data_IF_256056175984
#
_entry.id   IF_256056175984
#
_cell.length_a   1.000
_cell.length_b   1.000
_cell.length_c   1.000
_cell.angle_alpha   90.00
_cell.angle_beta   90.00
_cell.angle_gamma   90.00
#
_symmetry.space_group_name_H-M   'P 1'
#
loop_
_entity.id
_entity.type
_entity.pdbx_description
1 polymer ?
#
# COMPACT_ATOMS: atom_id res chain seq x y z
N UNK A 1 -48.66 -2.97 26.99
CA UNK A 1 -48.64 -2.67 25.53
C UNK A 1 -47.86 -3.56 24.42
N UNK A 2 -48.93 -3.79 23.50
CA UNK A 2 -48.16 -4.81 22.69
C UNK A 2 -46.70 -4.43 22.07
N UNK A 3 -45.77 -5.72 21.85
CA UNK A 3 -44.67 -5.63 21.03
C UNK A 3 -44.90 -5.47 19.42
N UNK A 4 -44.54 -4.51 19.06
CA UNK A 4 -44.18 -4.23 17.29
C UNK A 4 -44.25 -5.59 16.46
N UNK A 5 -44.85 -6.44 15.66
CA UNK A 5 -44.32 -7.51 14.71
C UNK A 5 -43.52 -7.42 13.71
N UNK A 6 -43.09 -8.63 13.28
CA UNK A 6 -41.63 -8.99 13.03
C UNK A 6 -41.48 -8.20 11.01
N UNK A 7 -42.66 -7.52 11.14
CA UNK A 7 -42.49 -7.09 9.19
C UNK A 7 -41.98 -5.58 8.90
N UNK A 8 -41.60 -4.85 10.07
CA UNK A 8 -40.92 -4.05 10.29
C UNK A 8 -39.45 -3.52 9.95
N UNK A 9 -38.37 -4.72 10.24
CA UNK A 9 -37.28 -4.65 10.21
C UNK A 9 -36.68 -5.07 8.58
N UNK A 10 -37.54 -5.40 7.38
CA UNK A 10 -36.99 -5.82 6.37
C UNK A 10 -37.42 -4.08 5.51
N UNK A 11 -37.35 -3.13 5.97
CA UNK A 11 -37.19 -1.44 4.99
C UNK A 11 -36.12 -0.33 5.95
N UNK A 12 -35.45 -0.90 6.81
CA UNK A 12 -34.35 -0.48 7.29
C UNK A 12 -33.44 -0.38 6.17
N UNK A 13 -34.12 0.70 4.90
CA UNK A 13 -33.13 1.49 3.78
C UNK A 13 -31.61 1.11 4.36
N UNK A 14 -30.52 0.87 3.46
CA UNK A 14 -29.12 1.03 3.02
C UNK A 14 -29.69 2.82 3.22
N UNK A 15 -29.16 3.21 4.57
CA UNK A 15 -28.18 4.39 4.63
C UNK A 15 -27.26 4.70 3.91
N UNK A 16 -27.58 5.81 2.96
CA UNK A 16 -25.84 5.55 2.88
C UNK A 16 -24.98 6.79 3.60
N UNK A 17 -25.92 7.21 4.84
CA UNK A 17 -24.47 8.19 5.28
C UNK A 17 -24.12 7.91 6.59
N UNK A 18 -23.02 7.08 5.88
CA UNK A 18 -22.09 6.66 6.89
C UNK A 18 -21.14 6.86 5.63
N UNK A 19 -21.15 8.19 4.38
CA UNK A 19 -19.99 9.12 3.67
C UNK A 19 -20.12 9.99 4.46
N UNK A 20 -19.22 10.13 5.26
CA UNK A 20 -18.60 11.13 5.92
C UNK A 20 -18.26 11.84 5.73
N UNK A 21 -18.52 13.24 4.59
CA UNK A 21 -17.62 13.83 4.30
C UNK A 21 -15.97 13.89 4.21
N UNK A 22 -15.38 13.89 2.63
CA UNK A 22 -14.58 13.92 2.54
C UNK A 22 -14.50 15.15 2.81
N UNK A 23 -12.68 15.40 3.61
CA UNK A 23 -12.01 16.92 4.08
C UNK A 23 -11.49 17.17 2.82
N UNK A 24 -12.28 18.35 2.14
CA UNK A 24 -11.52 18.73 1.03
C UNK A 24 -10.34 19.45 1.29
N UNK A 25 -9.14 18.17 0.74
CA UNK A 25 -8.04 18.66 0.83
C UNK A 25 -8.06 20.09 -0.06
N UNK A 26 -7.17 21.00 0.79
CA UNK A 26 -7.31 22.10 -0.31
C UNK A 26 -6.65 21.69 -1.31
N UNK A 27 -7.17 22.18 -2.86
CA UNK A 27 -6.18 22.14 -4.04
C UNK A 27 -5.43 23.09 -3.94
N UNK A 28 -4.15 23.05 -3.80
CA UNK A 28 -3.30 24.19 -4.10
C UNK A 28 -2.83 23.76 -5.80
N UNK A 29 -3.66 24.72 -6.08
CA UNK A 29 -3.49 25.06 -7.62
C UNK A 29 -1.96 25.47 -8.17
N UNK A 30 -1.44 23.95 -8.61
CA UNK A 30 -0.17 24.74 -9.63
C UNK A 30 -1.09 24.11 -11.06
N UNK A 31 -1.58 25.95 -11.54
CA UNK A 31 -1.90 25.65 -12.74
C UNK A 31 -0.47 26.38 -13.58
N UNK A 32 -0.27 25.23 -14.92
CA UNK A 32 0.51 25.17 -15.66
C UNK A 32 -0.15 25.88 -16.66
N UNK A 33 0.72 27.13 -16.95
CA UNK A 33 -0.47 28.12 -18.27
C UNK A 33 0.37 27.52 -19.20
N UNK A 34 -0.32 26.66 -20.13
CA UNK A 34 -0.23 26.87 -22.10
C UNK A 34 -0.67 27.84 -22.29
N UNK A 35 0.07 28.62 -23.03
CA UNK A 35 -0.37 29.84 -23.14
C UNK A 35 -1.01 30.48 -24.78
N UNK A 36 -1.82 31.43 -24.61
CA UNK A 36 -1.41 31.41 -26.34
C UNK A 36 -1.71 33.19 -26.73
N UNK A 37 -0.98 33.87 -27.66
CA UNK A 37 -1.14 35.04 -27.93
C UNK A 37 -2.18 35.77 -28.45
N UNK A 38 -1.98 37.41 -28.15
CA UNK A 38 -2.15 38.08 -29.34
C UNK A 38 -3.12 39.57 -28.64
N UNK A 39 -3.27 40.69 -28.91
CA UNK A 39 -3.93 41.34 -29.22
C UNK A 39 -4.15 42.78 -28.36
N UNK A 40 -3.24 43.64 -28.81
CA UNK A 40 -3.64 44.93 -28.30
C UNK A 40 -5.12 45.35 -27.77
N UNK A 41 -5.67 46.52 -26.88
CA UNK A 41 -5.88 47.74 -27.32
C UNK A 41 -5.89 48.57 -26.11
N UNK A 42 -5.75 50.08 -26.18
CA UNK A 42 -5.70 51.10 -25.22
C UNK A 42 -6.76 51.00 -24.53
N UNK A 43 -6.81 51.47 -23.15
CA UNK A 43 -8.01 52.66 -23.26
C UNK A 43 -7.52 53.20 -21.81
N UNK A 44 -7.45 54.72 -21.49
CA UNK A 44 -6.79 55.61 -20.88
C UNK A 44 -8.29 55.49 -19.68
N UNK A 45 -8.25 55.86 -18.55
CA UNK A 45 -9.00 56.58 -17.64
C UNK A 45 -7.87 57.17 -16.13
N UNK A 46 -8.32 58.00 -16.06
CA UNK A 46 -7.34 58.81 -15.01
C UNK A 46 -8.19 58.83 -13.59
N UNK A 47 -7.21 58.72 -12.63
CA UNK A 47 -7.80 59.38 -11.73
C UNK A 47 -7.02 59.13 -10.25
N UNK A 48 -6.46 60.69 -10.01
CA UNK A 48 -5.46 61.20 -9.08
C UNK A 48 -6.07 60.27 -7.82
N UNK A 49 -4.94 60.49 -6.51
CA UNK A 49 -4.70 60.59 -5.03
C UNK A 49 -3.89 59.86 -4.73
N UNK A 50 -3.18 60.02 -3.40
CA UNK A 50 -2.49 59.71 -2.25
C UNK A 50 -1.05 59.17 -2.55
N UNK A 51 0.12 60.03 -1.91
CA UNK A 51 1.24 59.95 -1.21
C UNK A 51 1.21 58.53 -1.09
N UNK A 52 2.22 57.89 -0.96
CA UNK A 52 3.86 57.25 0.06
C UNK A 52 4.22 56.85 -0.39
N UNK A 53 5.88 57.62 -0.01
CA UNK A 53 7.16 57.29 -0.44
C UNK A 53 7.73 56.45 0.33
N UNK A 54 8.31 55.33 0.06
CA UNK A 54 9.04 54.43 0.81
C UNK A 54 9.60 53.89 -0.08
N UNK A 55 10.51 53.89 -0.53
CA UNK A 55 11.46 52.78 -1.48
C UNK A 55 11.76 51.56 -1.08
N UNK A 56 11.15 50.47 -1.56
CA UNK A 56 11.94 49.03 -1.55
C UNK A 56 13.30 48.67 -1.58
N UNK A 57 14.41 48.17 -0.73
CA UNK A 57 15.54 48.23 -1.23
C UNK A 57 15.78 46.82 -1.98
N UNK A 58 16.50 46.99 -3.07
CA UNK A 58 16.62 46.13 -4.17
C UNK A 58 16.55 44.33 -3.91
N UNK A 59 16.01 43.97 -3.82
CA UNK A 59 16.03 42.09 -3.67
C UNK A 59 17.22 41.76 -5.00
N UNK A 60 18.14 41.57 -4.51
CA UNK A 60 19.36 40.51 -5.31
C UNK A 60 18.69 39.17 -6.06
N UNK A 61 18.33 39.08 -6.79
CA UNK A 61 18.32 37.99 -8.17
C UNK A 61 18.82 36.66 -7.56
N UNK A 62 18.04 35.89 -6.44
CA UNK A 62 18.29 34.91 -6.22
C UNK A 62 17.83 33.58 -7.73
N UNK A 63 19.09 32.93 -8.71
CA UNK A 63 18.61 31.80 -9.20
C UNK A 63 17.95 30.96 -8.77
N UNK A 64 17.26 30.93 -9.95
CA UNK A 64 16.26 29.36 -9.19
C UNK A 64 16.99 28.33 -9.25
N UNK A 65 16.94 26.98 -8.62
CA UNK A 65 17.99 26.15 -8.47
C UNK A 65 17.87 25.46 -10.10
N UNK A 66 19.04 25.25 -10.43
CA UNK A 66 19.22 24.10 -11.79
C UNK A 66 18.32 23.10 -11.35
N UNK A 67 16.90 23.05 -12.40
CA UNK A 67 16.36 21.62 -12.13
C UNK A 67 17.31 20.47 -12.60
N UNK A 68 17.70 19.42 -11.77
CA UNK A 68 18.96 18.47 -12.36
C UNK A 68 17.98 17.58 -13.19
N UNK A 69 17.26 17.82 -14.22
CA UNK A 69 16.83 17.37 -15.58
C UNK A 69 18.39 16.21 -16.03
N UNK A 70 17.86 14.38 -16.42
CA UNK A 70 18.62 13.72 -17.14
C UNK A 70 18.89 12.80 -16.22
N UNK A 71 19.21 12.86 -14.96
CA UNK A 71 19.77 11.46 -13.73
C UNK A 71 18.58 10.57 -14.00
N UNK A 72 17.17 10.56 -14.17
CA UNK A 72 16.55 8.85 -14.24
C UNK A 72 15.94 8.55 -15.50
N UNK A 73 15.70 10.02 -16.60
CA UNK A 73 15.72 9.39 -17.60
C UNK A 73 16.98 8.21 -18.16
N UNK A 74 18.10 8.21 -17.84
CA UNK A 74 18.94 7.70 -18.65
C UNK A 74 18.89 6.02 -17.38
N UNK A 75 18.24 5.86 -16.93
CA UNK A 75 17.85 4.37 -15.53
C UNK A 75 16.69 4.08 -17.08
N UNK A 76 16.25 4.68 -17.34
CA UNK A 76 14.72 4.40 -17.91
C UNK A 76 15.31 3.79 -19.22
N UNK A 77 16.80 3.89 -19.89
CA UNK A 77 16.80 4.00 -21.19
C UNK A 77 17.65 2.34 -21.50
N UNK A 78 17.77 1.81 -19.83
CA UNK A 78 18.03 0.32 -19.72
C UNK A 78 17.91 -0.36 -20.30
N UNK A 79 17.62 -1.80 -21.11
CA UNK A 79 17.32 -2.73 -21.35
C UNK A 79 16.18 -3.34 -20.07
N UNK A 80 14.95 -3.47 -20.26
CA UNK A 80 14.25 -4.56 -18.98
C UNK A 80 14.98 -5.23 -18.38
N UNK A 81 15.42 -5.89 -19.13
CA UNK A 81 16.03 -6.97 -17.73
C UNK A 81 17.31 -6.61 -16.95
N UNK A 82 18.36 -5.69 -17.18
CA UNK A 82 19.42 -4.93 -16.46
C UNK A 82 18.39 -4.56 -15.61
N UNK A 83 16.99 -3.55 -15.79
CA UNK A 83 16.50 -2.89 -14.46
C UNK A 83 16.02 -4.13 -14.03
N UNK A 84 15.60 -5.22 -14.42
CA UNK A 84 15.27 -6.61 -13.38
C UNK A 84 16.29 -6.75 -12.35
N UNK A 85 17.30 -7.02 -13.10
CA UNK A 85 18.49 -7.15 -12.07
C UNK A 85 18.34 -6.34 -11.07
N UNK A 86 18.99 -5.36 -11.26
CA UNK A 86 18.86 -3.74 -10.31
C UNK A 86 18.56 -3.73 -9.57
N UNK A 87 16.71 -3.89 -10.08
CA UNK A 87 15.66 -4.06 -8.83
C UNK A 87 15.21 -5.02 -7.70
N UNK A 88 15.97 -6.45 -8.39
CA UNK A 88 16.43 -7.63 -7.56
C UNK A 88 17.06 -7.56 -6.33
N UNK A 89 18.11 -6.53 -6.46
CA UNK A 89 19.04 -6.78 -5.45
C UNK A 89 18.59 -5.45 -4.55
N UNK A 90 17.73 -4.84 -4.62
CA UNK A 90 17.15 -3.67 -3.95
C UNK A 90 16.38 -4.10 -2.53
N UNK A 91 16.58 -3.53 -1.61
CA UNK A 91 15.02 -4.03 -0.34
C UNK A 91 14.24 -3.96 -0.85
N UNK A 92 12.57 -4.93 -0.67
CA UNK A 92 11.97 -4.53 -1.14
C UNK A 92 10.83 -3.27 -0.54
N UNK A 93 11.12 -2.71 0.30
CA UNK A 93 10.32 -1.20 0.78
C UNK A 93 10.96 -0.01 -0.74
N UNK A 94 12.15 -0.54 -0.90
CA UNK A 94 12.52 0.41 -2.22
C UNK A 94 12.43 -0.18 -3.46
N UNK A 95 11.96 -1.06 -3.92
CA UNK A 95 11.65 -1.33 -4.91
C UNK A 95 9.65 -0.97 -4.99
N UNK A 96 9.40 -0.85 -3.71
CA UNK A 96 8.20 -0.50 -3.85
C UNK A 96 8.01 1.14 -3.57
N UNK A 97 8.60 1.48 -3.41
CA UNK A 97 8.90 3.21 -3.50
C UNK A 97 9.27 3.93 -4.90
N UNK A 98 10.09 2.98 -5.57
CA UNK A 98 10.43 2.80 -7.04
C UNK A 98 9.08 3.07 -7.79
N UNK A 99 8.64 1.70 -7.50
CA UNK A 99 7.35 1.57 -8.16
C UNK A 99 6.32 2.76 -7.75
N UNK A 100 5.90 3.27 -6.76
CA UNK A 100 5.80 4.54 -6.80
C UNK A 100 5.82 6.27 -7.37
N UNK A 101 6.78 6.24 -8.12
CA UNK A 101 7.93 7.45 -8.44
C UNK A 101 7.66 7.74 -9.36
N UNK A 102 7.18 6.61 -10.90
CA UNK A 102 6.69 7.13 -12.00
C UNK A 102 5.98 6.30 -12.33
N UNK A 103 5.40 6.54 -13.63
CA UNK A 103 4.54 5.52 -14.76
C UNK A 103 4.91 4.46 -15.15
N UNK A 104 6.02 4.90 -15.83
CA UNK A 104 6.89 3.94 -16.46
C UNK A 104 7.47 2.63 -15.42
N UNK A 105 8.12 3.25 -14.33
CA UNK A 105 8.55 2.05 -13.20
C UNK A 105 7.23 1.63 -12.37
N UNK A 106 6.03 2.20 -12.48
CA UNK A 106 5.00 1.46 -11.80
C UNK A 106 4.58 0.55 -12.88
N UNK A 107 4.43 0.64 -13.99
CA UNK A 107 3.92 -0.25 -15.13
C UNK A 107 4.75 -1.51 -15.43
N UNK A 108 6.44 -1.30 -15.60
CA UNK A 108 7.15 -2.40 -15.19
C UNK A 108 7.17 -2.68 -13.84
N UNK A 109 7.28 -2.79 -12.98
CA UNK A 109 7.21 -3.73 -11.96
C UNK A 109 5.93 -4.15 -11.22
N UNK A 110 4.43 -3.53 -11.57
CA UNK A 110 3.77 -4.39 -11.38
C UNK A 110 3.23 -5.38 -12.67
N UNK A 111 3.90 -5.02 -13.71
CA UNK A 111 3.93 -6.24 -14.46
C UNK A 111 3.84 -7.80 -14.13
N UNK A 112 3.67 -9.08 -14.99
CA UNK A 112 3.73 -10.23 -14.54
C UNK A 112 5.18 -10.66 -14.89
N UNK A 113 5.78 -10.02 -15.49
CA UNK A 113 7.59 -10.26 -15.89
C UNK A 113 8.18 -9.93 -14.39
N UNK A 114 7.62 -8.87 -13.84
CA UNK A 114 8.37 -8.00 -12.57
C UNK A 114 8.16 -9.54 -11.23
N UNK A 115 7.81 -10.29 -11.48
CA UNK A 115 7.77 -10.95 -10.32
C UNK A 115 9.03 -11.73 -9.61
N UNK A 116 9.83 -12.55 -10.80
CA UNK A 116 10.92 -12.65 -10.52
C UNK A 116 11.74 -11.74 -9.14
N UNK A 117 11.98 -10.46 -9.50
CA UNK A 117 12.20 -9.29 -9.43
C UNK A 117 11.97 -8.95 -7.42
N UNK A 118 10.65 -9.35 -7.28
CA UNK A 118 10.07 -9.56 -6.12
C UNK A 118 10.30 -10.24 -5.31
N UNK A 119 10.44 -11.62 -5.43
CA UNK A 119 11.15 -12.87 -4.85
C UNK A 119 12.17 -12.72 -4.80
N UNK A 120 13.11 -11.99 -5.70
CA UNK A 120 14.81 -12.21 -5.22
C UNK A 120 15.14 -10.66 -4.08
N UNK A 121 14.07 -9.74 -4.78
CA UNK A 121 13.94 -8.71 -3.33
C UNK A 121 13.78 -9.11 -2.41
N UNK A 122 12.33 -9.90 -1.84
CA UNK A 122 11.93 -10.79 -0.63
C UNK A 122 12.29 -11.46 -0.24
N UNK A 123 13.13 -12.75 -0.96
CA UNK A 123 14.23 -13.54 -0.63
C UNK A 123 15.43 -13.05 -0.21
N UNK A 124 15.60 -11.97 -0.31
CA UNK A 124 17.06 -11.83 0.30
C UNK A 124 16.64 -11.15 1.71
N UNK A 125 15.42 -10.30 2.29
CA UNK A 125 15.23 -10.33 3.75
C UNK A 125 15.58 -11.47 4.53
N UNK A 126 16.52 -10.98 5.51
CA UNK A 126 16.66 -12.26 6.57
C UNK A 126 15.54 -12.57 7.40
N UNK A 127 15.44 -14.03 7.03
CA UNK A 127 14.31 -14.57 8.19
C UNK A 127 12.45 -14.23 7.86
N UNK A 128 12.43 -13.26 6.99
CA UNK A 128 11.44 -13.30 6.28
C UNK A 128 10.74 -14.44 6.09
N UNK A 129 9.15 -14.60 6.36
CA UNK A 129 8.39 -15.80 6.29
C UNK A 129 8.20 -15.93 4.75
N UNK A 130 8.29 -16.83 3.95
CA UNK A 130 7.94 -16.93 2.49
C UNK A 130 6.61 -16.05 1.88
N UNK A 131 6.31 -15.75 1.07
CA UNK A 131 5.14 -15.00 0.78
C UNK A 131 3.97 -16.07 1.02
N UNK A 132 3.07 -16.16 1.58
CA UNK A 132 1.66 -17.09 1.19
C UNK A 132 1.34 -16.94 0.13
N UNK A 133 0.31 -18.27 -0.63
CA UNK A 133 0.07 -18.88 -1.38
C UNK A 133 -1.71 -17.67 -1.57
N UNK A 134 -2.19 -17.35 -0.69
CA UNK A 134 -3.33 -16.15 -0.84
C UNK A 134 -3.13 -14.91 -1.15
N UNK A 135 -1.36 -14.80 -1.23
CA UNK A 135 -0.65 -13.04 -1.69
C UNK A 135 0.37 -13.16 -2.65
N UNK A 136 0.45 -12.30 -3.60
CA UNK A 136 1.14 -11.62 -4.62
C UNK A 136 2.17 -11.12 -3.95
N UNK A 137 3.54 -11.54 -4.25
CA UNK A 137 4.77 -10.97 -3.36
C UNK A 137 4.46 -9.03 -3.47
N UNK A 138 4.24 -8.16 -4.58
CA UNK A 138 4.13 -6.77 -4.50
C UNK A 138 2.87 -6.48 -3.45
N UNK A 139 1.86 -7.28 -2.69
CA UNK A 139 0.77 -7.33 -1.68
C UNK A 139 1.64 -7.98 -0.67
N UNK A 140 2.27 -8.78 -0.45
CA UNK A 140 3.06 -8.99 0.59
C UNK A 140 4.41 -7.90 1.06
N UNK A 141 4.79 -7.69 0.10
CA UNK A 141 6.14 -6.58 0.47
C UNK A 141 5.35 -5.17 0.53
N UNK A 142 4.51 -4.86 -0.05
CA UNK A 142 3.03 -4.08 0.34
C UNK A 142 2.98 -3.87 2.18
N UNK A 143 2.29 -4.91 2.90
CA UNK A 143 1.97 -5.17 4.02
C UNK A 143 3.03 -5.58 4.95
N UNK A 144 3.97 -5.93 4.62
CA UNK A 144 5.40 -6.28 5.42
C UNK A 144 5.77 -4.76 5.46
N UNK A 145 6.25 -4.03 4.58
CA UNK A 145 7.36 -2.69 4.89
C UNK A 145 6.87 -1.39 4.52
N UNK A 146 5.67 -1.16 3.76
CA UNK A 146 4.94 -0.18 3.90
C UNK A 146 4.34 0.32 4.88
N UNK A 147 4.12 1.70 5.15
CA UNK A 147 3.95 2.30 6.58
C UNK A 147 2.00 2.82 6.67
N UNK A 148 1.99 2.60 4.84
CA UNK A 148 0.12 3.85 4.88
C UNK A 148 -0.58 1.98 5.38
N UNK A 149 -1.75 3.12 5.35
CA UNK A 149 -3.33 2.22 5.84
C UNK A 149 -3.98 1.65 4.14
N UNK A 150 -4.17 0.44 4.57
CA UNK A 150 -4.39 -0.07 2.88
C UNK A 150 -5.80 0.35 2.51
N UNK A 151 -6.34 1.26 2.90
CA UNK A 151 -7.49 1.61 2.89
C UNK A 151 -7.96 2.92 2.61
N UNK A 152 -7.24 4.13 3.20
CA UNK A 152 -7.15 5.36 2.99
C UNK A 152 -5.94 6.08 2.39
N UNK A 153 -4.78 5.23 2.63
CA UNK A 153 -3.10 5.65 2.49
C UNK A 153 -2.84 5.85 3.47
N UNK A 154 -3.28 6.87 4.39
CA UNK A 154 -2.55 7.23 5.15
C UNK A 154 -1.20 6.89 5.77
N UNK A 155 0.01 7.12 6.05
CA UNK A 155 0.62 7.30 6.78
C UNK A 155 0.89 6.86 8.33
N UNK A 156 2.07 6.24 8.79
CA UNK A 156 2.24 6.71 9.93
C UNK A 156 1.36 5.21 10.83
N UNK A 157 0.79 4.14 9.95
CA UNK A 157 0.62 3.17 10.54
C UNK A 157 1.20 1.72 10.91
N UNK A 158 1.81 1.65 11.98
CA UNK A 158 2.80 1.11 12.91
C UNK A 158 2.13 -0.83 13.18
N UNK A 159 1.13 -0.70 13.54
CA UNK A 159 0.50 -2.18 13.55
C UNK A 159 0.18 -2.67 12.44
N UNK A 160 0.46 -4.41 12.05
CA UNK A 160 0.03 -4.48 10.94
C UNK A 160 -0.64 -6.23 11.32
N UNK A 161 -2.23 -6.22 11.34
CA UNK A 161 -2.69 -7.27 11.28
C UNK A 161 -2.80 -8.18 10.76
N UNK A 162 -1.42 -8.93 10.54
CA UNK A 162 -1.03 -10.08 9.85
C UNK A 162 -1.87 -11.38 9.40
N UNK A 163 -2.99 -12.05 10.44
CA UNK A 163 -4.06 -12.68 10.51
C UNK A 163 -5.18 -12.01 9.26
N UNK A 164 -4.93 -10.91 9.74
CA UNK A 164 -6.06 -10.11 8.36
C UNK A 164 -5.61 -9.67 6.81
N UNK A 165 -4.22 -9.28 6.94
CA UNK A 165 -3.27 -9.60 5.44
C UNK A 165 -3.50 -7.74 5.68
N UNK A 166 -3.82 -6.82 6.15
CA UNK A 166 -3.53 -5.63 6.44
C UNK A 166 -3.29 -4.97 7.00
N UNK A 167 -2.68 -3.87 6.38
CA UNK A 167 -2.49 -2.50 7.63
C UNK A 167 -3.07 -1.25 7.69
N UNK A 168 -4.51 -1.11 8.74
CA UNK A 168 -5.30 0.05 9.33
C UNK A 168 -5.14 1.02 9.76
N UNK A 169 -5.30 1.79 9.68
CA UNK A 169 -5.06 3.37 10.80
C UNK A 169 -6.70 3.07 11.77
N UNK A 170 -6.58 3.67 12.97
CA UNK A 170 -7.80 3.67 13.66
C UNK A 170 -8.80 3.67 13.26
N UNK A 171 -9.01 4.76 12.41
CA UNK A 171 -10.12 5.18 11.99
C UNK A 171 -10.82 4.26 11.03
N UNK A 172 -9.86 3.74 10.00
CA UNK A 172 -10.45 2.57 9.19
C UNK A 172 -10.62 1.55 9.66
N UNK A 173 -10.18 0.86 11.06
CA UNK A 173 -10.41 0.17 11.66
C UNK A 173 -11.74 0.02 11.75
N UNK A 174 -12.52 0.75 12.56
CA UNK A 174 -13.85 1.36 12.91
C UNK A 174 -14.62 1.06 11.73
N UNK A 175 -14.64 1.21 10.63
CA UNK A 175 -15.17 1.11 9.69
C UNK A 175 -15.06 -0.78 8.92
N UNK A 176 -14.12 -1.03 8.84
CA UNK A 176 -13.39 -2.52 8.14
C UNK A 176 -13.66 -3.48 9.35
N UNK A 177 -13.96 -3.50 10.31
CA UNK A 177 -13.52 -4.66 11.29
C UNK A 177 -15.50 -4.50 12.43
N UNK A 178 -15.56 -5.26 12.33
CA UNK A 178 -16.73 -6.04 13.12
C UNK A 178 -16.66 -6.75 13.82
N UNK A 179 -17.23 -6.76 15.52
CA UNK A 179 -17.90 -7.40 16.79
C UNK A 179 -18.19 -9.00 16.45
N UNK A 180 -18.14 -9.33 17.39
CA UNK A 180 -18.61 -10.75 17.22
C UNK A 180 -20.26 -10.83 17.00
N UNK A 181 -20.61 -9.58 18.41
CA UNK A 181 -21.87 -9.54 18.25
C UNK A 181 -22.45 -9.09 16.90
N UNK A 182 -22.04 -8.04 16.09
CA UNK A 182 -22.22 -7.76 15.27
C UNK A 182 -22.21 -8.93 13.75
N UNK A 183 -21.35 -9.85 13.98
CA UNK A 183 -20.90 -10.71 12.70
C UNK A 183 -22.05 -11.79 13.29
N UNK A 184 -22.33 -12.37 14.55
CA UNK A 184 -23.88 -12.99 14.68
C UNK A 184 -25.20 -12.24 14.30
N UNK A 185 -25.05 -11.07 13.91
CA UNK A 185 -26.67 -10.71 13.58
C UNK A 185 -26.45 -10.94 12.02
N UNK A 186 -25.51 -11.26 11.62
CA UNK A 186 -25.23 -11.43 9.85
C UNK A 186 -25.57 -12.80 9.30
N UNK A 187 -25.36 -13.72 10.52
CA UNK A 187 -25.28 -15.42 10.41
C UNK A 187 -26.81 -15.62 9.86
N UNK A 188 -26.89 -16.43 8.83
CA UNK A 188 -28.05 -16.55 8.44
C UNK A 188 -28.89 -17.92 9.95
N UNK A 189 -30.09 -17.18 10.10
CA UNK A 189 -30.68 -17.67 11.75
C UNK A 189 -30.68 -18.98 11.57
N UNK A 190 -30.36 -20.07 10.29
CA UNK A 190 -29.99 -21.52 10.88
C UNK A 190 -29.06 -22.02 10.90
N UNK A 191 -27.86 -20.90 10.70
CA UNK A 191 -26.21 -20.91 10.97
C UNK A 191 -26.05 -20.80 12.08
N UNK A 192 -25.48 -21.79 12.73
CA UNK A 192 -24.33 -21.49 14.14
C UNK A 192 -23.02 -21.37 14.17
N UNK A 193 -21.51 -20.62 14.49
CA UNK A 193 -20.70 -20.92 13.80
C UNK A 193 -20.16 -20.94 15.42
N UNK A 194 -20.01 -22.10 16.24
CA UNK A 194 -19.69 -21.92 17.05
C UNK A 194 -17.77 -20.99 18.07
N UNK A 195 -16.99 -21.41 16.95
CA UNK A 195 -15.68 -20.66 16.83
C UNK A 195 -15.71 -19.90 15.20
N UNK A 196 -16.30 -18.40 15.28
CA UNK A 196 -15.88 -17.79 14.30
C UNK A 196 -14.55 -17.50 14.00
N UNK A 197 -13.93 -17.56 15.17
CA UNK A 197 -12.02 -16.75 15.13
C UNK A 197 -11.40 -18.19 13.87
N UNK A 198 -12.36 -19.35 14.21
CA UNK A 198 -11.63 -20.59 13.22
C UNK A 198 -12.22 -20.59 11.70
N UNK A 199 -12.61 -19.66 11.71
CA UNK A 199 -13.74 -19.46 9.96
C UNK A 199 -13.10 -18.01 9.52
N UNK A 200 -13.46 -17.50 10.07
CA UNK A 200 -13.48 -15.62 9.78
C UNK A 200 -11.81 -15.24 10.33
N UNK A 201 -11.18 -14.73 9.40
CA UNK A 201 -10.13 -13.86 9.49
C UNK A 201 -10.37 -12.64 10.61
N UNK A 202 -9.27 -12.81 11.48
CA UNK A 202 -9.79 -11.84 12.94
C UNK A 202 -8.31 -10.93 13.27
N UNK A 203 -8.26 -9.93 14.22
CA UNK A 203 -7.08 -9.70 14.71
C UNK A 203 -7.50 -9.22 16.34
N UNK A 204 -7.05 -9.33 17.30
CA UNK A 204 -7.10 -8.88 19.05
C UNK A 204 -6.28 -7.68 18.91
N UNK A 205 -7.21 -6.42 19.08
CA UNK A 205 -7.25 -5.09 19.13
C UNK A 205 -5.90 -4.90 20.46
N UNK A 206 -5.07 -3.94 20.00
CA UNK A 206 -4.17 -4.10 21.75
C UNK A 206 -4.95 -2.81 22.44
N UNK A 207 -5.89 -3.40 23.47
CA UNK A 207 -6.65 -1.96 23.84
C UNK A 207 -5.59 -1.64 25.15
N UNK A 208 -5.56 -0.30 25.47
CA UNK A 208 -5.57 0.77 26.65
C UNK A 208 -6.29 -0.17 27.57
N UNK A 209 -6.30 -0.75 28.77
CA UNK A 209 -6.62 -0.55 30.26
C UNK A 209 -8.02 0.23 30.38
N UNK A 210 -9.25 -1.13 29.84
CA UNK A 210 -11.12 -0.85 31.10
C UNK A 210 -11.10 -2.24 31.23
N UNK A 211 -10.65 -3.20 31.94
CA UNK A 211 -11.18 -4.33 33.21
C UNK A 211 -12.00 -5.04 31.78
N UNK A 212 -12.41 -5.45 30.70
CA UNK A 212 -12.18 -6.52 29.88
C UNK A 212 -11.69 -6.96 29.07
N UNK A 213 -11.45 -8.38 29.24
CA UNK A 213 -10.75 -9.53 27.63
C UNK A 213 -10.59 -8.94 26.51
N UNK A 214 -9.77 -8.26 25.87
CA UNK A 214 -9.62 -8.02 24.45
C UNK A 214 -10.55 -9.27 23.20
N UNK A 215 -12.00 -8.62 23.02
CA UNK A 215 -12.50 -9.32 21.93
C UNK A 215 -12.32 -9.12 20.91
N UNK A 216 -12.01 -10.34 19.93
CA UNK A 216 -11.73 -10.42 18.36
C UNK A 216 -12.63 -9.64 17.54
N UNK A 217 -12.10 -8.78 16.36
CA UNK A 217 -12.64 -8.42 15.82
C UNK A 217 -12.27 -8.87 14.19
N UNK A 218 -13.46 -9.01 13.56
CA UNK A 218 -13.65 -9.86 12.25
C UNK A 218 -13.46 -8.65 10.82
N UNK A 219 -12.24 -9.21 10.14
CA UNK A 219 -12.21 -8.60 8.91
C UNK A 219 -13.70 -8.40 7.98
N UNK A 220 -14.16 -7.48 7.73
CA UNK A 220 -14.95 -7.37 7.21
C UNK A 220 -15.43 -7.93 5.77
N UNK A 221 -14.60 -7.06 5.16
CA UNK A 221 -14.40 -7.82 3.35
C UNK A 221 -14.42 -9.28 2.91
N UNK A 222 -13.43 -9.85 3.52
CA UNK A 222 -13.49 -11.45 3.36
C UNK A 222 -15.29 -12.30 4.19
N UNK A 223 -15.34 -11.44 5.53
CA UNK A 223 -16.57 -11.99 5.89
C UNK A 223 -17.82 -11.66 5.17
N UNK A 224 -17.87 -10.71 5.04
CA UNK A 224 -19.10 -10.71 3.73
C UNK A 224 -19.03 -11.48 2.66
N UNK A 225 -17.50 -11.86 1.90
CA UNK A 225 -18.32 -13.10 0.62
C UNK A 225 -18.05 -13.85 1.68
N UNK A 226 -17.83 -14.59 2.31
CA UNK A 226 -17.98 -15.81 3.30
C UNK A 226 -19.62 -15.76 4.16
N UNK A 227 -19.81 -14.38 4.29
CA UNK A 227 -21.87 -14.87 4.59
C UNK A 227 -22.57 -14.75 3.30
N UNK A 228 -22.03 -14.30 1.96
CA UNK A 228 -22.42 -13.80 0.65
C UNK A 228 -22.65 -15.85 0.35
N UNK A 229 -21.62 -16.26 0.24
CA UNK A 229 -21.44 -18.07 0.10
C UNK A 229 -22.56 -18.88 1.51
N UNK A 230 -22.78 -18.35 2.55
CA UNK A 230 -23.31 -19.32 3.58
C UNK A 230 -25.13 -19.36 3.07
N UNK A 231 -25.58 -17.82 2.73
CA UNK A 231 -26.60 -18.03 1.94
C UNK A 231 -27.47 -18.67 1.13
N UNK A 232 -26.31 -18.89 0.26
CA UNK A 232 -26.42 -19.68 -0.93
C UNK A 232 -26.01 -21.37 -0.66
N UNK A 233 -25.71 -21.52 0.44
CA UNK A 233 -25.67 -23.27 0.97
C UNK A 233 -27.08 -23.78 0.87
N UNK A 234 -27.40 -24.97 0.31
CA UNK A 234 -28.41 -26.09 0.49
C UNK A 234 -28.85 -26.90 1.82
N UNK A 235 -27.55 -27.49 2.37
CA UNK A 235 -27.64 -28.43 2.85
C UNK A 235 -26.95 -28.71 4.27
N UNK A 236 -26.89 -29.29 5.37
CA UNK A 236 -26.18 -29.28 6.22
C UNK A 236 -24.87 -29.83 5.79
N UNK A 237 -24.50 -30.13 4.75
CA UNK A 237 -23.51 -31.05 3.83
C UNK A 237 -22.91 -30.34 3.22
N UNK A 238 -23.24 -29.13 2.31
CA UNK A 238 -22.63 -28.81 2.20
C UNK A 238 -22.18 -27.40 3.03
N UNK A 239 -22.79 -26.88 4.47
CA UNK A 239 -22.18 -26.19 5.26
C UNK A 239 -21.29 -26.79 6.48
N UNK A 240 -21.45 -28.52 6.05
CA UNK A 240 -20.07 -29.24 7.07
C UNK A 240 -18.51 -29.29 6.07
N UNK A 241 -19.08 -29.60 4.63
CA UNK A 241 -17.88 -29.20 3.92
C UNK A 241 -16.89 -27.82 3.69
N UNK A 242 -18.08 -26.79 3.15
CA UNK A 242 -17.22 -25.17 3.34
C UNK A 242 -16.80 -24.68 4.42
N UNK A 243 -17.58 -25.26 5.81
CA UNK A 243 -16.74 -24.67 7.50
C UNK A 243 -15.77 -25.55 7.48
N UNK A 244 -15.11 -26.39 7.10
CA UNK A 244 -14.16 -27.41 7.17
C UNK A 244 -13.00 -26.80 5.48
N UNK A 245 -13.40 -26.42 4.62
CA UNK A 245 -12.59 -25.68 3.71
C UNK A 245 -11.90 -24.41 4.79
N UNK A 246 -13.14 -23.82 5.11
CA UNK A 246 -12.87 -22.27 5.61
C UNK A 246 -11.61 -22.41 6.81
N UNK A 247 -12.10 -23.26 7.98
CA UNK A 247 -11.09 -23.49 8.92
C UNK A 247 -9.72 -24.36 8.64
N UNK A 248 -9.56 -25.02 7.41
CA UNK A 248 -8.66 -24.74 6.65
C UNK A 248 -7.57 -24.16 6.38
N UNK A 249 -8.14 -23.26 5.19
CA UNK A 249 -7.89 -21.72 4.61
C UNK A 249 -7.38 -21.02 6.18
N UNK A 250 -8.17 -20.67 6.97
CA UNK A 250 -7.98 -20.20 8.13
C UNK A 250 -7.00 -20.06 8.98
N UNK A 251 -6.69 -21.79 9.55
CA UNK A 251 -5.41 -22.67 10.07
C UNK A 251 -3.97 -22.30 9.54
N UNK A 252 -4.24 -21.98 8.00
CA UNK A 252 -3.01 -21.92 7.66
C UNK A 252 -2.32 -20.33 7.38
N UNK A 253 -3.79 -19.57 7.53
CA UNK A 253 -3.59 -18.29 7.68
C UNK A 253 -2.92 -17.68 8.78
N UNK A 254 -3.28 -18.40 10.02
CA UNK A 254 -2.86 -18.02 11.41
C UNK A 254 -1.80 -18.46 11.64
N UNK A 255 -1.56 -19.62 11.41
CA UNK A 255 0.35 -20.49 10.75
C UNK A 255 1.08 -19.16 10.31
N UNK A 256 1.49 -19.45 9.44
CA UNK A 256 1.70 -17.83 8.66
C UNK A 256 1.81 -16.37 9.31
N UNK A 257 0.73 -16.07 9.92
CA UNK A 257 0.43 -14.87 10.57
C UNK A 257 1.40 -15.07 11.86
N UNK A 258 1.71 -16.05 12.74
CA UNK A 258 1.89 -16.25 13.39
C UNK A 258 3.99 -16.17 13.48
N UNK A 259 4.37 -16.63 12.13
CA UNK A 259 5.92 -16.34 11.72
C UNK A 259 6.02 -14.80 11.09
N UNK A 260 5.27 -14.66 10.35
CA UNK A 260 5.63 -12.99 10.48
C UNK A 260 5.24 -11.94 11.90
N UNK A 261 4.32 -12.66 12.80
CA UNK A 261 4.81 -11.86 13.94
C UNK A 261 6.02 -11.85 14.75
N UNK A 262 6.08 -13.47 15.19
CA UNK A 262 7.62 -13.66 15.83
C UNK A 262 8.82 -13.22 14.68
N UNK A 263 8.82 -12.99 13.38
CA UNK A 263 9.56 -12.43 12.64
C UNK A 263 9.81 -10.65 12.40
N UNK A 264 8.44 -9.91 12.58
CA UNK A 264 8.54 -8.71 13.30
C UNK A 264 8.72 -8.10 14.31
N UNK A 265 8.59 -9.10 15.28
CA UNK A 265 9.28 -8.87 17.13
C UNK A 265 10.94 -9.20 17.07
N UNK A 266 11.38 -9.66 16.57
CA UNK A 266 12.96 -10.34 16.64
C UNK A 266 13.41 -9.75 15.12
N UNK A 267 13.27 -9.65 14.37
CA UNK A 267 14.31 -9.60 13.52
C UNK A 267 14.14 -7.80 12.66
N UNK A 268 12.92 -8.19 12.38
CA UNK A 268 12.59 -6.31 12.01
C UNK A 268 13.52 -5.55 12.75
N UNK A 269 13.28 -5.32 13.77
CA UNK A 269 13.76 -3.79 14.60
C UNK A 269 15.19 -4.39 14.71
N UNK A 270 16.07 -5.41 14.19
CA UNK A 270 17.55 -5.47 14.51
C UNK A 270 18.07 -5.53 12.28
N UNK A 271 16.83 -5.21 11.61
CA UNK A 271 17.56 -4.90 10.41
C UNK A 271 18.07 -3.56 10.31
N UNK A 272 19.49 -3.06 9.98
CA UNK A 272 20.04 -1.83 9.82
C UNK A 272 19.13 -1.18 8.69
N UNK A 273 18.72 -0.10 9.20
CA UNK A 273 17.99 0.84 8.26
C UNK A 273 18.08 0.85 6.44
N UNK A 274 16.97 0.93 6.02
CA UNK A 274 16.90 0.41 4.27
C UNK A 274 18.45 1.68 3.97
N UNK A 275 18.77 2.31 4.05
CA UNK A 275 20.05 2.73 3.77
C UNK A 275 21.31 2.47 3.71
N UNK A 276 21.44 1.38 4.71
CA UNK A 276 22.57 0.58 4.87
C UNK A 276 22.70 -0.78 4.22
N UNK A 277 22.77 -0.45 2.96
CA UNK A 277 23.17 -1.87 2.27
C UNK A 277 24.04 -2.57 2.72
N UNK A 278 23.77 -4.11 2.80
CA UNK A 278 24.46 -5.31 3.99
C UNK A 278 26.28 -4.93 3.17
N UNK A 279 27.16 -4.41 3.28
CA UNK A 279 28.29 -4.70 2.45
C UNK A 279 28.37 -5.51 1.73
N UNK A 280 28.18 -6.85 1.87
CA UNK A 280 28.38 -8.28 0.54
C UNK A 280 27.16 -7.05 -0.17
N UNK A 281 25.78 -6.54 -0.04
CA UNK A 281 25.55 -6.40 -1.26
C UNK A 281 25.49 -5.42 -1.62
N UNK A 282 26.19 -4.01 -1.37
CA UNK A 282 27.08 -3.19 -1.98
C UNK A 282 28.49 -3.61 -2.80
N UNK A 283 29.09 -4.60 -2.55
CA UNK A 283 29.67 -4.88 -3.52
C UNK A 283 28.98 -5.76 -4.51
N UNK A 284 27.91 -6.80 -3.79
CA UNK A 284 27.40 -7.72 -5.35
C UNK A 284 26.50 -6.41 -6.40
N UNK A 285 26.01 -5.28 -5.81
CA UNK A 285 25.33 -4.45 -6.61
C UNK A 285 26.13 -3.80 -7.51
N UNK A 286 27.31 -2.86 -6.68
CA UNK A 286 28.52 -2.40 -7.33
C UNK A 286 29.18 -3.23 -8.63
N UNK A 287 29.33 -4.42 -8.34
CA UNK A 287 29.94 -4.98 -8.99
C UNK A 287 29.08 -5.67 -10.34
N UNK A 288 27.43 -5.88 -9.85
CA UNK A 288 26.72 -6.27 -11.22
C UNK A 288 26.60 -4.59 -11.80
N UNK A 289 26.48 -3.69 -11.25
CA UNK A 289 26.28 -2.62 -11.88
C UNK A 289 27.57 -1.61 -12.82
N UNK A 290 28.38 -2.31 -12.55
CA UNK A 290 29.87 -2.20 -13.11
C UNK A 290 30.44 -3.19 -14.33
N UNK A 291 29.45 -4.39 -14.32
CA UNK A 291 29.82 -5.36 -15.34
C UNK A 291 28.89 -5.21 -16.32
N UNK A 292 27.77 -4.21 -15.81
CA UNK A 292 26.20 -4.26 -16.79
C UNK A 292 26.76 -2.68 -17.66
N UNK A 293 27.68 -1.35 -16.73
CA UNK A 293 28.05 -0.77 -17.17
C UNK A 293 28.81 -0.88 -18.26
N UNK A 294 29.94 -1.66 -17.59
CA UNK A 294 31.09 -2.22 -18.63
C UNK A 294 29.84 -3.05 -20.27
N UNK A 295 29.38 -3.86 -20.10
CA UNK A 295 28.79 -5.01 -21.02
C UNK A 295 28.08 -3.80 -21.96
N UNK A 296 27.24 -2.42 -21.40
CA UNK A 296 26.55 -1.74 -22.13
C UNK A 296 27.50 -0.65 -22.97
N UNK A 297 28.96 -0.52 -22.62
CA UNK A 297 29.43 0.71 -22.69
C UNK A 297 30.70 0.20 -24.02
N UNK A 298 30.60 -1.62 -23.89
CA UNK A 298 31.47 -2.01 -24.38
C UNK A 298 31.67 -1.74 -26.03
N UNK A 299 30.32 -1.89 -26.12
CA UNK A 299 29.97 -0.48 -28.13
C UNK A 299 30.74 0.22 -28.32
N UNK A 300 30.39 1.37 -27.25
CA UNK A 300 30.95 2.89 -27.47
C UNK A 300 32.39 2.60 -26.80
N UNK A 301 33.29 2.06 -26.44
CA UNK A 301 34.87 1.92 -26.16
C UNK A 301 34.83 1.40 -27.53
N UNK A 302 34.77 -0.03 -28.33
CA UNK A 302 34.97 -0.48 -29.33
C UNK A 302 34.37 0.26 -30.83
N UNK A 303 33.49 1.34 -30.83
CA UNK A 303 33.48 2.06 -31.73
C UNK A 303 34.36 3.21 -31.41
N UNK A 304 34.66 4.14 -30.11
CA UNK A 304 35.83 5.20 -29.82
C UNK A 304 37.58 4.21 -30.22
N UNK A 305 37.97 3.27 -30.45
CA UNK A 305 38.88 2.90 -30.19
C UNK A 305 39.34 2.31 -31.88
N UNK A 306 38.43 2.14 -32.66
CA UNK A 306 38.50 2.16 -34.14
C UNK A 306 38.85 3.69 -34.91
N UNK A 307 38.73 4.58 -34.73
CA UNK A 307 38.91 6.11 -34.74
C UNK A 307 39.98 6.46 -34.03
N UNK A 308 40.92 5.64 -33.86
CA UNK A 308 42.46 5.84 -33.51
C UNK A 308 43.27 5.41 -34.71
#
# INVERSE_FOLDING_TARGET
MPLPTLNQVRHIAFTPERYGKQPACANTSHAVLLGDTRGAVVEDNDDENGQEVYGCSKLSQRSAPERLDGSLEKITSLPIDALYEIFGHLHPKDVLNLSRSTKGLRTLLTDGHARGVWRTSLASVRALPACPSDMTEIQYANLAFDDRCHFCLAPGVKEIAWACRVRCCPTCLQQKFISEDELDLWLPENIYIEKPEAIFPFLLPAQKRTSGRNKPMYFLPPAREYLRQLDTLADDAALAAWSADKREKQALRMKHAAQCEYWYTHWAPRSPPAHTMDSVRELTFIFALSALLALLWRNELVASAAHF
#
